data_IF_216591853348
#
_entry.id   IF_216591853348
#
_cell.length_a   1.000
_cell.length_b   1.000
_cell.length_c   1.000
_cell.angle_alpha   90.00
_cell.angle_beta   90.00
_cell.angle_gamma   90.00
#
_symmetry.space_group_name_H-M   'P 1'
#
loop_
_entity.id
_entity.type
_entity.pdbx_description
1 polymer ?
#
# COMPACT_ATOMS: atom_id res chain seq x y z
N UNK A 1 5.41 25.42 0.54
CA UNK A 1 5.84 23.97 1.23
C UNK A 1 4.27 22.80 1.26
N UNK A 2 2.97 23.69 2.17
CA UNK A 2 1.91 23.23 1.98
C UNK A 2 1.24 23.21 0.44
N UNK A 3 1.78 23.68 -0.36
CA UNK A 3 0.74 23.68 -1.73
C UNK A 3 1.42 22.27 -1.92
N UNK A 4 2.64 21.98 -2.25
CA UNK A 4 3.10 20.87 -3.01
C UNK A 4 3.17 19.80 -2.31
N UNK A 5 2.64 19.48 -1.34
CA UNK A 5 2.49 18.19 -0.21
C UNK A 5 1.17 18.35 -0.76
N UNK A 6 0.40 19.44 -0.86
CA UNK A 6 -1.50 19.13 -1.52
C UNK A 6 -1.43 18.70 -2.66
N UNK A 7 -0.71 18.97 -3.68
CA UNK A 7 -0.30 18.53 -4.79
C UNK A 7 -0.11 16.93 -5.38
N UNK A 8 1.34 16.83 -4.40
CA UNK A 8 1.59 15.45 -4.03
C UNK A 8 0.44 14.45 -3.53
N UNK A 9 -0.42 14.61 -2.36
CA UNK A 9 -1.31 14.28 -2.04
C UNK A 9 -2.73 13.93 -2.67
N UNK A 10 -2.80 14.80 -3.53
CA UNK A 10 -4.09 14.67 -4.81
C UNK A 10 -3.84 13.80 -5.81
N UNK A 11 -2.70 13.99 -6.53
CA UNK A 11 -2.18 12.47 -6.85
C UNK A 11 -2.18 11.24 -6.79
N UNK A 12 -1.85 11.45 -5.54
CA UNK A 12 -1.83 10.61 -5.00
C UNK A 12 -3.24 9.43 -4.33
N UNK A 13 -3.97 10.63 -4.03
CA UNK A 13 -5.30 9.92 -4.02
C UNK A 13 -6.22 9.65 -5.46
N UNK A 14 -6.06 10.03 -7.00
CA UNK A 14 -5.74 10.12 -7.82
C UNK A 14 -5.65 8.39 -7.99
N UNK A 15 -4.29 8.48 -8.01
CA UNK A 15 -3.78 7.05 -8.66
C UNK A 15 -4.49 5.94 -7.49
N UNK A 16 -4.75 6.35 -6.49
CA UNK A 16 -5.57 5.29 -5.42
C UNK A 16 -6.87 4.82 -5.75
N UNK A 17 -7.63 6.02 -6.22
CA UNK A 17 -8.94 5.74 -6.52
C UNK A 17 -8.83 5.11 -8.40
N UNK A 18 -8.00 5.20 -8.80
CA UNK A 18 -7.73 4.58 -10.58
C UNK A 18 -7.64 3.58 -10.31
N UNK A 19 -6.73 2.79 -9.12
CA UNK A 19 -6.56 1.50 -9.05
C UNK A 19 -7.11 0.49 -8.28
N UNK A 20 -8.22 1.22 -7.42
CA UNK A 20 -9.44 0.82 -6.48
C UNK A 20 -10.36 0.37 -7.56
N UNK A 21 -10.22 1.03 -8.64
CA UNK A 21 -11.59 1.04 -9.37
C UNK A 21 -11.38 0.01 -10.53
N UNK A 22 -9.90 -0.66 -11.12
CA UNK A 22 -9.32 -1.07 -11.62
C UNK A 22 -9.59 -2.30 -11.08
N UNK A 23 -9.10 -2.84 -9.70
CA UNK A 23 -8.49 -3.73 -9.21
C UNK A 23 -10.02 -4.47 -8.65
N UNK A 24 -11.48 -3.35 -8.59
CA UNK A 24 -12.37 -3.60 -8.54
C UNK A 24 -12.98 -4.32 -9.57
N UNK A 25 -12.91 -4.11 -11.02
CA UNK A 25 -13.72 -4.36 -11.93
C UNK A 25 -12.63 -5.51 -12.71
N UNK A 26 -11.74 -5.59 -12.73
CA UNK A 26 -10.43 -6.54 -13.47
C UNK A 26 -9.64 -7.36 -12.40
N UNK A 27 -9.75 -7.27 -11.02
CA UNK A 27 -8.87 -7.89 -10.19
C UNK A 27 -7.72 -7.74 -10.12
N UNK A 28 -6.69 -6.26 -11.13
CA UNK A 28 -5.47 -6.04 -11.70
C UNK A 28 -5.44 -4.84 -11.11
N UNK A 29 -3.87 -4.47 -10.68
CA UNK A 29 -3.60 -2.87 -10.48
C UNK A 29 -2.32 -2.63 -11.84
N UNK A 30 -2.45 -2.12 -12.48
CA UNK A 30 -1.62 -1.84 -13.67
C UNK A 30 -0.38 -1.03 -13.13
N UNK A 31 0.80 -1.79 -13.69
CA UNK A 31 1.69 -0.47 -13.20
C UNK A 31 2.15 0.30 -13.72
N UNK A 32 1.48 0.84 -15.29
CA UNK A 32 1.22 2.22 -15.43
C UNK A 32 0.98 2.81 -15.02
N UNK A 33 -0.19 2.96 -14.22
CA UNK A 33 -0.51 4.29 -13.35
C UNK A 33 0.20 4.67 -12.18
N UNK A 34 0.85 3.22 -11.71
CA UNK A 34 2.19 3.34 -10.60
C UNK A 34 3.37 4.38 -10.83
N UNK A 35 3.83 3.71 -12.52
CA UNK A 35 5.28 4.61 -13.01
C UNK A 35 4.66 5.92 -13.25
N UNK A 36 3.32 5.98 -13.80
CA UNK A 36 3.20 7.51 -13.83
C UNK A 36 3.05 8.21 -12.29
N UNK A 37 2.59 8.01 -11.49
CA UNK A 37 2.70 8.32 -10.27
C UNK A 37 3.92 8.73 -9.81
N UNK A 38 4.57 7.85 -10.00
CA UNK A 38 6.44 7.98 -9.28
C UNK A 38 7.06 8.96 -10.21
N UNK A 39 6.94 8.94 -11.58
CA UNK A 39 7.34 10.26 -12.85
C UNK A 39 7.08 11.11 -12.03
N UNK A 40 5.53 11.68 -11.98
CA UNK A 40 5.00 13.26 -11.40
C UNK A 40 5.60 13.28 -10.23
N UNK A 41 5.58 12.26 -9.19
CA UNK A 41 6.22 12.65 -7.86
C UNK A 41 7.75 13.10 -7.77
N UNK A 42 8.78 12.36 -8.49
CA UNK A 42 9.93 12.56 -8.97
C UNK A 42 10.12 13.96 -9.34
N UNK A 43 9.44 14.35 -10.59
CA UNK A 43 9.04 15.41 -11.06
C UNK A 43 8.96 16.86 -10.16
N UNK A 44 8.15 16.84 -9.53
CA UNK A 44 7.10 17.91 -8.63
C UNK A 44 8.74 18.26 -7.65
N UNK A 45 9.57 16.83 -6.68
CA UNK A 45 10.40 16.95 -6.44
C UNK A 45 11.60 17.50 -6.88
N UNK A 46 12.13 17.36 -8.12
CA UNK A 46 13.11 17.82 -8.63
C UNK A 46 13.24 19.56 -9.13
N UNK A 47 11.62 19.73 -9.77
CA UNK A 47 11.50 20.68 -9.61
C UNK A 47 11.25 21.65 -8.52
N UNK A 48 10.89 21.28 -7.07
CA UNK A 48 10.77 21.77 -6.06
C UNK A 48 12.29 22.76 -5.79
N UNK A 49 13.24 20.97 -5.93
CA UNK A 49 14.91 21.50 -4.96
C UNK A 49 15.39 22.29 -6.49
N UNK A 50 14.98 22.42 -7.50
CA UNK A 50 15.41 24.03 -8.36
C UNK A 50 14.96 24.98 -8.01
N UNK A 51 13.76 25.14 -7.38
CA UNK A 51 13.20 26.69 -6.69
C UNK A 51 13.67 26.47 -5.57
N UNK A 52 14.06 25.93 -4.49
CA UNK A 52 14.91 26.15 -3.27
C UNK A 52 16.19 26.10 -3.38
N UNK A 53 17.03 26.01 -4.79
CA UNK A 53 17.93 26.23 -4.81
C UNK A 53 18.33 27.76 -5.31
N UNK A 54 17.42 28.54 -5.58
CA UNK A 54 17.84 30.00 -6.42
C UNK A 54 16.72 30.80 -5.03
N UNK A 55 15.92 30.33 -4.70
CA UNK A 55 15.12 31.54 -4.10
C UNK A 55 15.45 31.12 -2.39
N UNK A 56 15.74 30.34 -1.20
CA UNK A 56 15.92 29.65 -0.47
C UNK A 56 17.07 28.69 0.05
N UNK A 57 18.27 29.30 0.13
CA UNK A 57 19.05 28.20 0.68
C UNK A 57 19.21 27.41 1.75
N UNK A 58 18.44 28.00 2.55
CA UNK A 58 18.16 27.32 4.11
C UNK A 58 17.37 26.02 4.26
N UNK A 59 16.51 26.01 2.60
CA UNK A 59 15.24 24.77 3.35
C UNK A 59 15.60 23.88 2.56
N UNK A 60 16.84 23.76 1.67
CA UNK A 60 17.06 22.48 1.14
C UNK A 60 17.55 21.22 2.00
N UNK A 61 18.03 21.72 2.99
CA UNK A 61 18.45 20.67 4.26
C UNK A 61 17.01 19.70 4.53
N UNK A 62 16.17 20.27 4.97
CA UNK A 62 14.51 19.95 5.03
C UNK A 62 13.61 19.42 4.14
N UNK A 63 14.44 19.39 2.78
CA UNK A 63 13.75 18.82 2.02
C UNK A 63 14.20 17.49 1.81
N UNK A 64 15.76 17.47 1.76
CA UNK A 64 16.52 16.16 1.44
C UNK A 64 15.95 15.22 3.00
N UNK A 65 16.00 16.01 3.89
CA UNK A 65 15.25 14.97 5.08
C UNK A 65 14.09 14.68 4.79
N UNK A 66 13.14 15.34 3.91
CA UNK A 66 11.65 14.94 3.95
C UNK A 66 11.69 13.69 2.81
N UNK A 67 12.72 14.07 1.87
CA UNK A 67 13.03 13.45 0.41
C UNK A 67 13.56 11.88 0.96
N UNK A 68 14.45 11.80 2.12
CA UNK A 68 15.25 10.53 3.05
C UNK A 68 13.80 10.11 3.47
N UNK A 69 12.86 10.39 4.04
CA UNK A 69 11.97 9.93 4.95
C UNK A 69 10.82 9.16 4.08
N UNK A 70 10.82 9.81 2.71
CA UNK A 70 10.03 9.17 2.27
C UNK A 70 10.48 8.08 1.32
N UNK A 71 11.70 8.30 0.60
CA UNK A 71 12.49 6.34 0.34
C UNK A 71 12.51 5.62 1.35
N UNK A 72 12.75 5.94 2.53
CA UNK A 72 13.19 4.79 4.10
C UNK A 72 11.11 3.96 3.71
N UNK A 73 10.00 5.08 3.95
CA UNK A 73 8.97 4.48 3.78
C UNK A 73 8.57 3.73 3.01
N UNK A 74 8.80 4.29 1.83
CA UNK A 74 8.99 2.91 0.34
C UNK A 74 10.01 2.01 0.58
N UNK A 75 11.25 2.11 0.34
CA UNK A 75 11.75 0.71 1.05
C UNK A 75 11.30 -0.23 1.50
N UNK A 76 10.88 0.51 3.09
CA UNK A 76 10.50 -0.47 4.04
C UNK A 76 8.77 -0.88 3.39
N UNK A 77 7.92 0.12 3.14
CA UNK A 77 6.71 -0.70 2.39
C UNK A 77 7.02 -1.99 1.44
N UNK A 78 7.95 -1.38 0.58
CA UNK A 78 8.37 -2.54 -0.61
C UNK A 78 9.09 -3.73 0.21
N UNK A 79 9.86 -3.98 0.84
CA UNK A 79 9.93 -5.30 1.52
C UNK A 79 9.08 -5.68 2.41
N UNK A 80 7.83 -4.97 2.79
CA UNK A 80 6.95 -5.94 4.00
C UNK A 80 5.72 -6.44 3.19
N UNK A 81 5.44 -5.60 1.46
CA UNK A 81 4.72 -6.06 0.41
C UNK A 81 5.26 -7.06 -0.24
N UNK A 82 6.76 -7.32 -0.12
CA UNK A 82 7.35 -8.32 -1.41
C UNK A 82 7.52 -9.77 -0.29
N UNK A 83 7.41 -9.72 0.55
CA UNK A 83 7.23 -10.65 1.72
C UNK A 83 5.90 -11.27 1.88
N UNK A 84 4.81 -9.81 1.85
CA UNK A 84 3.67 -10.99 1.99
C UNK A 84 3.11 -11.13 0.70
N UNK A 85 3.85 -10.95 -0.77
CA UNK A 85 3.85 -11.48 -2.36
C UNK A 85 4.61 -12.77 -1.97
N UNK A 86 5.53 -13.29 -1.40
CA UNK A 86 6.19 -14.44 -1.42
C UNK A 86 5.23 -14.86 -0.65
N UNK A 87 4.67 -15.01 0.66
CA UNK A 87 3.89 -15.74 1.24
C UNK A 87 2.34 -16.13 0.33
N UNK A 88 2.50 -15.95 -0.86
CA UNK A 88 1.04 -15.41 -1.38
C UNK A 88 -0.43 -14.76 -0.60
N UNK A 89 0.01 -14.25 0.21
CA UNK A 89 -1.28 -13.10 1.22
C UNK A 89 -1.16 -12.14 0.33
N UNK A 90 -0.59 -11.27 -0.75
CA UNK A 90 -0.88 -10.29 -1.62
C UNK A 90 -0.31 -10.64 -3.14
N UNK A 91 -1.27 -10.11 -4.30
CA UNK A 91 -0.83 -10.05 -5.27
C UNK A 91 0.31 -8.96 -6.12
N UNK A 92 1.33 -9.29 -6.97
CA UNK A 92 2.42 -8.39 -6.94
C UNK A 92 2.11 -6.61 -7.31
N UNK A 93 0.31 -6.59 -7.92
CA UNK A 93 0.21 -5.34 -8.02
C UNK A 93 0.11 -4.40 -6.30
N UNK A 94 -0.61 -5.36 -5.40
CA UNK A 94 -0.99 -5.01 -3.90
C UNK A 94 0.02 -4.59 -3.00
N UNK A 95 1.25 -5.25 -3.32
CA UNK A 95 2.86 -5.03 -2.27
C UNK A 95 3.43 -3.95 -3.26
N UNK A 96 3.04 -3.19 -4.55
CA UNK A 96 3.46 -1.98 -5.21
C UNK A 96 2.76 -0.74 -4.60
N UNK A 97 1.11 -1.03 -4.68
CA UNK A 97 0.52 0.17 -4.09
C UNK A 97 0.95 0.27 -2.66
N UNK A 98 0.90 -0.21 -1.86
CA UNK A 98 1.70 -0.54 -0.38
C UNK A 98 2.96 0.33 -0.28
N UNK A 99 4.12 -0.16 -1.71
CA UNK A 99 5.35 0.70 -1.26
C UNK A 99 5.12 2.33 -1.46
N UNK A 100 4.13 2.84 -2.46
CA UNK A 100 3.46 4.16 -2.69
C UNK A 100 2.94 4.68 -1.67
N UNK A 101 2.25 3.84 -0.65
CA UNK A 101 1.62 4.58 0.12
C UNK A 101 2.92 4.87 1.20
N UNK A 102 3.74 3.72 1.12
CA UNK A 102 4.95 4.05 2.42
C UNK A 102 5.71 5.74 2.21
N UNK A 103 6.03 5.54 0.72
CA UNK A 103 6.81 6.91 -0.27
C UNK A 103 5.81 8.31 0.08
N UNK A 104 4.55 8.14 0.33
CA UNK A 104 3.63 9.71 0.40
C UNK A 104 3.66 9.57 2.18
N UNK A 105 3.39 8.65 2.58
CA UNK A 105 3.53 8.43 4.32
C UNK A 105 4.51 8.96 5.07
N UNK A 106 6.19 8.43 4.63
CA UNK A 106 7.01 8.29 5.06
C UNK A 106 7.35 7.40 6.45
N UNK A 107 8.41 7.09 6.61
CA UNK A 107 9.01 6.11 7.26
C UNK A 107 8.14 6.75 9.29
N UNK A 108 8.47 7.69 9.11
CA UNK A 108 7.79 8.41 10.12
C UNK A 108 6.22 8.18 10.77
N UNK A 109 5.25 8.10 10.06
CA UNK A 109 4.11 7.74 9.85
C UNK A 109 3.63 6.42 9.13
N UNK A 110 4.38 5.48 8.86
CA UNK A 110 4.33 4.39 7.99
C UNK A 110 3.47 3.39 8.60
N UNK A 111 3.58 3.46 10.18
CA UNK A 111 2.85 2.08 10.61
C UNK A 111 1.85 2.87 10.95
N UNK A 112 1.19 3.86 11.42
CA UNK A 112 -0.04 4.40 12.04
C UNK A 112 -0.51 4.05 10.30
N UNK A 113 -0.35 4.16 9.13
CA UNK A 113 -1.34 4.32 7.98
C UNK A 113 -1.53 2.54 7.57
N UNK A 114 0.14 1.77 8.31
CA UNK A 114 -0.14 0.73 7.99
C UNK A 114 -1.57 -0.33 8.47
N UNK A 115 -1.06 0.53 10.20
CA UNK A 115 -2.42 -0.12 11.27
C UNK A 115 -3.95 -0.11 10.84
N UNK A 116 -3.87 1.05 10.20
CA UNK A 116 -5.53 1.58 9.53
C UNK A 116 -5.62 0.70 8.83
N UNK A 117 -5.15 0.76 7.45
CA UNK A 117 -5.09 -0.05 6.52
C UNK A 117 -5.57 -1.65 6.50
N UNK A 118 -4.56 -1.95 7.11
CA UNK A 118 -4.72 -3.21 8.07
C UNK A 118 -6.01 -3.79 8.95
N UNK A 119 -6.10 -2.89 9.31
CA UNK A 119 -7.97 -3.16 10.39
C UNK A 119 -8.77 -3.31 9.38
N UNK A 120 -9.13 -2.11 8.38
CA UNK A 120 -10.09 -2.05 7.59
C UNK A 120 -9.84 -3.26 6.45
N UNK A 121 -8.76 -3.27 6.02
CA UNK A 121 -8.91 -4.16 4.53
C UNK A 121 -8.93 -5.97 5.26
N UNK A 122 -8.63 -6.11 7.23
CA UNK A 122 -9.12 -6.98 7.54
C UNK A 122 -10.41 -7.53 8.24
N UNK A 123 -11.23 -6.40 8.80
CA UNK A 123 -12.81 -6.31 8.51
C UNK A 123 -13.20 -6.51 7.45
N UNK A 124 -12.63 -6.35 6.39
CA UNK A 124 -13.60 -6.43 5.17
C UNK A 124 -13.45 -7.71 4.56
N UNK A 125 -12.29 -8.35 4.75
CA UNK A 125 -11.84 -9.51 4.62
C UNK A 125 -12.65 -10.65 4.79
N UNK A 126 -12.89 -10.67 7.02
CA UNK A 126 -14.09 -11.18 7.54
C UNK A 126 -15.59 -10.81 7.11
N UNK A 127 -15.94 -9.45 7.23
CA UNK A 127 -17.16 -9.47 6.41
C UNK A 127 -17.40 -10.32 5.03
N UNK A 128 -16.27 -10.07 4.20
CA UNK A 128 -16.81 -11.26 2.50
C UNK A 128 -16.62 -12.70 2.96
N UNK A 129 -15.36 -12.98 3.99
CA UNK A 129 -15.73 -14.48 4.22
C UNK A 129 -16.76 -15.26 5.24
N UNK A 130 -17.44 -14.42 5.79
CA UNK A 130 -18.66 -14.73 6.47
C UNK A 130 -19.62 -15.04 6.18
N UNK A 131 -20.02 -13.46 5.21
CA UNK A 131 -20.89 -13.73 3.89
C UNK A 131 -21.36 -15.13 2.94
N UNK A 132 -19.87 -15.06 2.05
CA UNK A 132 -19.61 -16.33 1.58
C UNK A 132 -19.89 -17.51 2.05
N UNK A 133 -20.26 -17.73 3.35
CA UNK A 133 -20.20 -18.71 4.33
C UNK A 133 -18.54 -19.66 4.00
N UNK A 134 -17.71 -19.05 3.70
CA UNK A 134 -16.26 -20.26 3.38
C UNK A 134 -15.47 -20.00 4.57
N UNK A 135 -15.72 -18.61 5.67
CA UNK A 135 -14.50 -18.52 6.86
C UNK A 135 -14.28 -19.95 7.35
N UNK A 136 -14.95 -20.56 7.91
CA UNK A 136 -14.58 -22.05 8.39
C UNK A 136 -13.79 -22.73 7.50
N UNK A 137 -13.75 -23.26 6.31
CA UNK A 137 -13.29 -23.64 5.59
C UNK A 137 -11.84 -22.98 5.14
N UNK A 138 -11.47 -21.51 4.96
CA UNK A 138 -10.42 -20.96 4.90
C UNK A 138 -9.42 -21.41 5.96
N UNK A 139 -10.44 -21.05 7.54
CA UNK A 139 -9.40 -21.07 8.99
C UNK A 139 -8.67 -22.41 8.62
N UNK A 140 -9.75 -23.09 8.87
CA UNK A 140 -9.29 -24.62 8.63
C UNK A 140 -7.96 -25.07 7.78
N UNK A 141 -7.73 -24.55 6.40
CA UNK A 141 -7.03 -24.36 5.34
C UNK A 141 -5.71 -23.70 6.14
N UNK A 142 -5.86 -22.68 6.59
CA UNK A 142 -4.54 -22.20 7.42
C UNK A 142 -4.17 -22.75 8.47
N UNK A 143 -4.97 -23.38 9.08
CA UNK A 143 -4.19 -24.07 10.37
C UNK A 143 -3.73 -25.30 10.07
N UNK A 144 -4.36 -25.64 8.94
CA UNK A 144 -3.90 -27.36 8.20
C UNK A 144 -2.29 -27.00 7.39
N UNK A 145 -2.20 -25.36 6.70
CA UNK A 145 -1.17 -25.45 6.51
C UNK A 145 0.37 -24.94 7.33
N UNK A 146 0.11 -24.27 8.48
CA UNK A 146 0.77 -24.05 9.82
C UNK A 146 1.04 -25.40 10.15
N UNK A 147 0.34 -26.20 10.18
CA UNK A 147 0.78 -27.56 11.29
C UNK A 147 1.46 -28.19 10.26
N UNK A 148 1.53 -28.19 8.41
CA UNK A 148 2.08 -28.83 7.87
C UNK A 148 3.55 -28.06 7.75
N UNK A 149 3.36 -26.87 7.80
CA UNK A 149 4.76 -25.92 7.93
C UNK A 149 5.55 -26.39 8.84
N UNK A 150 4.76 -25.97 10.47
CA UNK A 150 5.82 -26.87 11.33
C UNK A 150 6.10 -28.61 11.53
N UNK A 151 5.52 -29.47 10.31
CA UNK A 151 6.21 -30.89 10.44
C UNK A 151 7.03 -31.31 9.19
N UNK A 152 7.00 -30.20 8.14
CA UNK A 152 7.66 -30.50 7.24
C UNK A 152 8.87 -29.72 6.82
N UNK A 153 8.74 -28.56 7.84
CA UNK A 153 9.55 -27.42 7.33
C UNK A 153 9.89 -27.35 5.74
N UNK A 154 9.09 -27.36 5.14
CA UNK A 154 9.10 -27.28 3.47
C UNK A 154 8.13 -25.38 3.37
N UNK A 155 8.63 -24.92 2.93
CA UNK A 155 7.76 -23.89 2.63
C UNK A 155 7.09 -24.05 1.22
N UNK A 156 6.03 -24.95 1.20
CA UNK A 156 5.06 -24.93 0.01
C UNK A 156 4.29 -23.86 0.01
N UNK A 157 3.56 -23.30 -1.35
CA UNK A 157 3.29 -21.65 -1.59
C UNK A 157 1.70 -22.20 -1.18
N UNK A 158 1.52 -21.25 -0.60
CA UNK A 158 -0.43 -21.69 -0.32
C UNK A 158 -0.97 -21.12 -1.45
N UNK A 159 -1.58 -22.51 -2.14
CA UNK A 159 -2.24 -22.20 -3.25
C UNK A 159 -3.54 -22.08 -2.99
N UNK A 160 -4.49 -20.74 -3.65
CA UNK A 160 -5.62 -20.59 -3.44
C UNK A 160 -6.31 -21.60 -4.18
N UNK A 161 -7.21 -22.32 -3.65
CA UNK A 161 -8.14 -23.03 -4.45
C UNK A 161 -9.29 -21.78 -5.30
N UNK A 162 -9.22 -21.25 -6.19
CA UNK A 162 -10.48 -20.58 -7.44
C UNK A 162 -11.52 -20.74 -6.35
N UNK A 163 -11.50 -19.88 -4.99
CA UNK A 163 -13.32 -19.91 -4.65
C UNK A 163 -14.34 -19.07 -5.69
N UNK A 164 -13.98 -18.36 -6.56
CA UNK A 164 -14.36 -17.53 -7.34
C UNK A 164 -14.56 -16.16 -6.41
N UNK A 165 -13.80 -15.62 -5.55
CA UNK A 165 -13.97 -14.81 -4.66
C UNK A 165 -13.49 -13.36 -4.59
N UNK A 166 -13.81 -12.42 -5.32
CA UNK A 166 -12.59 -11.56 -5.28
C UNK A 166 -11.96 -10.91 -4.63
N UNK A 167 -11.38 -10.18 -3.93
CA UNK A 167 -11.30 -9.35 -2.73
C UNK A 167 -10.11 -8.03 -3.08
N UNK A 168 -11.31 -7.29 -3.70
CA UNK A 168 -10.89 -5.71 -4.36
C UNK A 168 -9.63 -4.80 -3.08
N UNK A 169 -8.23 -5.48 -2.75
CA UNK A 169 -7.53 -5.05 -2.07
C UNK A 169 -7.42 -3.61 -1.91
N UNK A 170 -6.96 -2.85 -3.49
CA UNK A 170 -6.77 -1.68 -3.36
C UNK A 170 -7.96 -0.99 -3.19
N UNK A 171 -9.26 -1.15 -2.92
CA UNK A 171 -10.57 -0.61 -2.78
C UNK A 171 -10.71 -0.32 -1.10
N UNK A 172 -9.97 -1.12 0.27
CA UNK A 172 -10.32 -1.35 0.96
C UNK A 172 -8.79 -0.55 1.53
N UNK A 173 -7.45 -0.50 0.74
CA UNK A 173 -6.51 0.32 1.09
C UNK A 173 -6.80 1.61 1.08
N UNK A 174 -8.05 2.18 -0.35
CA UNK A 174 -8.11 3.57 -0.50
C UNK A 174 -8.94 3.88 0.76
N UNK A 175 -9.82 3.02 1.32
CA UNK A 175 -11.13 3.18 2.53
C UNK A 175 -9.70 3.74 3.53
N UNK A 176 -8.80 3.20 3.64
CA UNK A 176 -7.85 3.01 5.32
C UNK A 176 -7.25 4.40 4.61
N UNK A 177 -6.61 4.45 3.97
CA UNK A 177 -5.71 5.72 3.77
C UNK A 177 -6.58 6.89 3.80
N UNK A 178 -7.81 7.21 3.39
CA UNK A 178 -8.89 8.10 3.82
C UNK A 178 -9.52 8.24 4.88
N UNK A 179 -9.47 7.64 6.04
CA UNK A 179 -9.34 7.33 7.28
C UNK A 179 -8.17 7.90 7.78
N UNK A 180 -6.87 6.78 8.05
CA UNK A 180 -5.58 7.69 8.07
C UNK A 180 -5.54 8.77 8.17
N UNK A 181 -5.61 9.53 6.76
CA UNK A 181 -5.63 11.27 6.82
C UNK A 181 -6.79 11.67 7.07
N UNK A 182 -7.52 11.52 7.66
CA UNK A 182 -8.94 12.00 8.74
C UNK A 182 -8.35 12.27 10.06
N UNK A 183 -7.68 10.59 10.76
CA UNK A 183 -7.33 10.83 11.48
C UNK A 183 -5.99 11.20 12.56
N UNK A 184 -4.86 11.19 11.77
CA UNK A 184 -3.41 11.97 11.93
C UNK A 184 -3.44 13.25 11.49
N UNK A 185 -4.21 13.65 10.94
CA UNK A 185 -4.39 15.33 10.68
C UNK A 185 -4.96 16.18 12.15
N UNK A 186 -5.54 15.07 12.98
CA UNK A 186 -5.65 15.79 14.42
C UNK A 186 -4.26 15.94 14.98
#
# INVERSE_FOLDING_TARGET
MYALNLIIILFYFILLIVSAWTDYKSGKIYNKNILIFLGIYFLIYVITYIVYMFINKGEIQFLNEKLLNSFMGFGVSFLIGFIFYILGIFKGGDSKLLAIVGLVAGINNLFDHFAIIMIVAGIAALCVLIKNKIFLKRLNRVVLYFKSLFLTMSFEKYTNENDGIKFPFAVYLLIGEIISYLYLRR
#
